data_IF_631055375648
#
_entry.id   IF_631055375648
#
_cell.length_a   1.000
_cell.length_b   1.000
_cell.length_c   1.000
_cell.angle_alpha   90.00
_cell.angle_beta   90.00
_cell.angle_gamma   90.00
#
_symmetry.space_group_name_H-M   'P 1'
#
loop_
_entity.id
_entity.type
_entity.pdbx_description
1 polymer ?
#
# COMPACT_ATOMS: atom_id res chain seq x y z
N UNK A 1 -3.29 -9.89 15.91
CA UNK A 1 -2.55 -9.13 14.92
C UNK A 1 -3.20 -9.70 13.51
N UNK A 2 -3.20 -8.17 12.71
CA UNK A 2 -3.65 -8.95 11.31
C UNK A 2 -3.00 -8.66 10.29
N UNK A 3 -2.63 -9.96 9.01
CA UNK A 3 -1.83 -9.59 7.76
C UNK A 3 -2.60 -9.72 6.98
N UNK A 4 -2.29 -8.54 5.75
CA UNK A 4 -3.33 -8.35 4.71
C UNK A 4 -2.38 -8.26 3.52
N UNK A 5 -2.87 -9.05 2.62
CA UNK A 5 -2.51 -8.85 1.06
C UNK A 5 -3.26 -8.50 0.02
N UNK A 6 -2.35 -6.77 -0.18
CA UNK A 6 -3.16 -5.73 -0.67
C UNK A 6 -2.30 -5.79 -2.47
N UNK A 7 -3.10 -5.63 -3.05
CA UNK A 7 -3.18 -5.46 -4.82
C UNK A 7 -3.30 -4.37 -5.39
N UNK A 8 -3.22 -3.04 -5.76
CA UNK A 8 -3.46 -2.02 -5.59
C UNK A 8 -2.81 -1.38 -7.38
N UNK A 9 -3.66 -1.06 -7.90
CA UNK A 9 -4.09 -0.72 -9.55
C UNK A 9 -4.47 0.66 -9.88
N UNK A 10 -3.91 0.80 -11.13
CA UNK A 10 -4.18 2.34 -11.76
C UNK A 10 -2.52 2.67 -11.75
N UNK A 11 -2.30 4.26 -11.70
CA UNK A 11 -0.98 4.00 -12.58
C UNK A 11 -0.08 4.86 -11.44
N UNK A 12 0.24 3.48 -10.74
CA UNK A 12 0.92 3.55 -9.18
C UNK A 12 2.75 3.33 -9.42
N UNK A 13 3.08 2.44 -10.83
CA UNK A 13 4.52 2.71 -10.56
C UNK A 13 4.95 3.75 -11.22
N UNK A 14 6.06 3.80 -10.57
CA UNK A 14 6.61 5.19 -11.33
C UNK A 14 6.47 6.36 -10.48
N UNK A 15 5.79 6.07 -9.50
CA UNK A 15 5.24 7.33 -8.72
C UNK A 15 5.67 7.13 -7.46
N UNK A 16 6.70 6.18 -7.18
CA UNK A 16 6.92 6.74 -5.56
C UNK A 16 6.21 6.20 -4.62
N UNK A 17 5.26 5.47 -4.99
CA UNK A 17 4.39 4.23 -4.15
C UNK A 17 4.90 3.49 -3.37
N UNK A 18 5.83 2.53 -3.37
CA UNK A 18 6.44 1.87 -2.84
C UNK A 18 6.80 2.37 -1.75
N UNK A 19 7.78 3.75 -1.89
CA UNK A 19 8.34 4.58 -0.41
C UNK A 19 7.57 5.23 0.37
N UNK A 20 6.11 5.72 -0.70
CA UNK A 20 5.37 6.04 0.38
C UNK A 20 4.58 5.03 0.83
N UNK A 21 4.11 4.32 0.32
CA UNK A 21 4.00 3.03 1.36
C UNK A 21 4.14 2.95 2.60
N UNK A 22 5.36 2.42 2.45
CA UNK A 22 6.56 2.36 3.58
C UNK A 22 6.47 3.04 4.68
N UNK A 23 6.69 4.13 4.15
CA UNK A 23 6.63 5.67 5.50
C UNK A 23 5.45 5.38 5.72
N UNK A 24 4.19 5.43 5.51
CA UNK A 24 2.98 5.22 6.04
C UNK A 24 2.76 4.36 6.91
N UNK A 25 3.09 2.92 6.56
CA UNK A 25 3.60 1.53 7.29
C UNK A 25 3.77 1.69 8.73
N UNK A 26 5.71 2.60 8.28
CA UNK A 26 6.08 2.83 10.00
C UNK A 26 5.44 3.66 10.71
N UNK A 27 4.30 5.02 9.73
CA UNK A 27 3.85 5.39 11.56
C UNK A 27 2.32 5.25 11.66
N UNK A 28 2.14 4.14 10.76
CA UNK A 28 1.00 3.13 11.61
C UNK A 28 1.51 2.20 12.71
N UNK A 29 2.89 1.54 12.25
CA UNK A 29 3.72 0.72 13.46
C UNK A 29 3.75 -0.86 12.73
N UNK A 30 3.60 -0.70 11.45
CA UNK A 30 3.04 -1.92 10.30
C UNK A 30 4.27 -2.70 10.31
N UNK A 31 4.57 -3.90 9.56
CA UNK A 31 5.71 -4.34 8.96
C UNK A 31 4.61 -4.90 7.30
N UNK A 32 5.82 -5.21 7.02
CA UNK A 32 5.43 -5.78 5.53
C UNK A 32 6.37 -5.60 4.31
N UNK A 33 5.90 -5.58 3.34
CA UNK A 33 6.56 -5.53 2.22
C UNK A 33 5.96 -4.73 1.01
N UNK A 34 6.61 -4.29 -0.18
CA UNK A 34 5.84 -4.08 -0.92
C UNK A 34 6.95 -4.19 -2.76
N UNK A 35 6.06 -4.21 -3.25
CA UNK A 35 7.17 -4.88 -4.63
C UNK A 35 5.90 -4.70 -5.95
N UNK A 36 6.53 -3.95 -7.21
CA UNK A 36 6.50 -4.39 -8.66
C UNK A 36 5.74 -5.41 -9.15
N UNK A 37 4.28 -5.74 -9.23
CA UNK A 37 3.70 -7.01 -10.00
C UNK A 37 4.06 -6.52 -11.43
N UNK A 38 4.01 -7.37 -12.25
CA UNK A 38 3.89 -7.37 -13.78
C UNK A 38 2.68 -6.92 -14.79
N UNK A 39 2.02 -7.23 -13.84
CA UNK A 39 0.85 -6.65 -14.39
C UNK A 39 0.54 -5.01 -14.58
N UNK A 40 1.71 -4.19 -13.89
CA UNK A 40 1.78 -3.01 -13.60
C UNK A 40 1.32 -2.37 -11.92
N UNK A 41 0.69 -3.17 -11.52
CA UNK A 41 0.25 -2.93 -9.91
C UNK A 41 1.22 -2.98 -9.00
N UNK A 42 1.01 -2.22 -7.92
CA UNK A 42 1.86 -2.52 -6.62
C UNK A 42 1.16 -3.58 -6.00
N UNK A 43 1.78 -4.44 -5.21
CA UNK A 43 1.81 -5.57 -4.50
C UNK A 43 2.35 -5.25 -2.93
N UNK A 44 1.22 -5.65 -1.78
CA UNK A 44 1.87 -4.90 -0.55
C UNK A 44 1.09 -6.17 0.81
N UNK A 45 2.40 -6.27 1.46
CA UNK A 45 1.72 -7.08 2.43
C UNK A 45 2.46 -5.93 3.75
N UNK A 46 1.02 -6.17 4.42
CA UNK A 46 1.00 -5.43 5.85
C UNK A 46 0.73 -6.53 6.93
N UNK A 47 1.22 -5.99 8.14
CA UNK A 47 1.09 -6.49 9.40
C UNK A 47 0.61 -6.16 10.71
N UNK A 48 -0.07 -6.33 11.50
CA UNK A 48 0.02 -5.41 12.58
C UNK A 48 -1.24 -5.14 13.30
N UNK A 49 -1.76 -4.27 14.18
CA UNK A 49 -2.63 -3.91 14.51
C UNK A 49 -4.13 -3.81 13.46
N UNK A 50 -5.55 -4.53 13.74
CA UNK A 50 -6.19 -4.48 13.52
C UNK A 50 -6.50 -2.99 12.39
N UNK A 51 -6.61 -1.86 13.25
CA UNK A 51 -7.04 -0.36 12.82
C UNK A 51 -5.81 0.15 12.05
N UNK A 52 -4.59 -0.08 12.47
CA UNK A 52 -3.39 0.22 11.57
C UNK A 52 -3.50 -0.25 10.48
N UNK A 53 -3.96 -1.70 10.38
CA UNK A 53 -4.18 -2.22 9.27
C UNK A 53 -4.82 -1.84 7.79
N UNK A 54 -6.26 -1.35 8.71
CA UNK A 54 -7.26 -0.35 7.92
C UNK A 54 -7.27 0.75 7.89
N UNK A 55 -6.38 1.09 8.40
CA UNK A 55 -6.15 2.58 7.93
C UNK A 55 -5.08 2.75 7.24
N UNK A 56 -4.18 1.59 7.11
CA UNK A 56 -3.08 1.38 5.83
C UNK A 56 -3.54 1.65 4.83
N UNK A 57 -5.06 0.62 4.52
CA UNK A 57 -5.68 0.24 3.67
C UNK A 57 -6.16 1.44 2.79
N UNK A 58 -6.90 1.91 3.80
CA UNK A 58 -7.49 3.65 3.66
C UNK A 58 -6.82 4.40 2.67
N UNK A 59 -5.67 4.31 3.32
CA UNK A 59 -4.82 5.21 2.67
C UNK A 59 -4.10 4.94 0.98
N UNK A 60 -4.09 3.96 1.06
CA UNK A 60 -3.79 3.52 0.12
C UNK A 60 -4.88 3.86 -1.35
N UNK A 61 -6.11 3.82 -1.27
CA UNK A 61 -6.84 4.59 -1.68
C UNK A 61 -6.58 5.81 -2.18
N UNK A 62 -5.79 6.99 -1.71
CA UNK A 62 -5.70 8.27 -2.13
C UNK A 62 -4.14 7.77 -2.69
N UNK A 63 -3.46 7.51 -2.39
CA UNK A 63 -1.50 7.43 -2.47
C UNK A 63 -1.06 8.28 -2.17
N UNK A 64 0.20 8.50 -2.81
CA UNK A 64 0.99 9.33 -3.14
C UNK A 64 0.33 10.55 -4.05
N UNK A 65 1.05 12.22 -4.16
CA UNK A 65 0.38 13.08 -5.11
C UNK A 65 0.47 12.72 -6.64
N UNK A 66 1.57 11.76 -7.46
CA UNK A 66 1.72 11.59 -8.61
C UNK A 66 1.19 10.07 -8.63
N UNK A 67 0.14 9.33 -7.91
CA UNK A 67 -0.22 8.44 -7.98
C UNK A 67 -1.75 8.09 -8.53
N UNK A 68 -2.42 7.29 -9.31
CA UNK A 68 -3.84 7.65 -9.58
C UNK A 68 -4.08 6.17 -9.29
N UNK A 69 -4.76 6.04 -8.41
CA UNK A 69 -5.38 4.79 -7.93
C UNK A 69 -6.95 4.37 -8.51
N UNK A 70 -6.97 3.46 -8.75
CA UNK A 70 -8.20 2.75 -9.46
C UNK A 70 -9.06 1.58 -8.63
N UNK A 71 -8.58 0.97 -8.21
CA UNK A 71 -8.63 -0.43 -7.53
C UNK A 71 -7.97 -0.55 -6.03
N UNK A 72 -8.04 -0.91 -4.94
CA UNK A 72 -7.09 -1.63 -3.90
C UNK A 72 -7.85 -2.85 -3.90
N UNK A 73 -7.59 -4.28 -3.78
CA UNK A 73 -8.19 -5.66 -4.06
C UNK A 73 -7.43 -6.33 -2.49
#
# INVERSE_FOLDING_TARGET
>A
MLGSHISVYGEVQGSGFRSWAKEQSIKLSLTGWARKASDGSIEIFVQGEDESVNSFISLCWDGPSFSHVDDVL
#
